data_IF_846854182516
#
_entry.id   IF_846854182516
#
_cell.length_a   1.000
_cell.length_b   1.000
_cell.length_c   1.000
_cell.angle_alpha   90.00
_cell.angle_beta   90.00
_cell.angle_gamma   90.00
#
_symmetry.space_group_name_H-M   'P 1'
#
loop_
_entity.id
_entity.type
_entity.pdbx_description
1 polymer ?
#
# COMPACT_ATOMS: atom_id res chain seq x y z
N UNK A 1 23.21 -3.42 -24.92
CA UNK A 1 24.21 -3.08 -23.46
C UNK A 1 23.73 -4.19 -22.63
N UNK A 2 24.59 -4.69 -22.66
CA UNK A 2 24.22 -6.30 -21.57
C UNK A 2 25.28 -5.45 -20.05
N UNK A 3 24.02 -5.63 -19.37
CA UNK A 3 24.42 -5.17 -18.14
C UNK A 3 24.51 -6.70 -17.19
N UNK A 4 26.11 -6.60 -16.57
CA UNK A 4 25.73 -7.87 -15.35
C UNK A 4 24.99 -7.18 -14.04
N UNK A 5 24.48 -8.04 -13.52
CA UNK A 5 23.65 -7.66 -12.49
C UNK A 5 23.64 -8.81 -11.60
N UNK A 6 24.89 -8.32 -10.48
CA UNK A 6 24.59 -9.16 -9.05
C UNK A 6 23.33 -8.93 -8.20
N UNK A 7 22.77 -10.40 -8.03
CA UNK A 7 21.16 -10.19 -7.65
C UNK A 7 20.50 -10.79 -8.23
N UNK A 8 19.19 -11.27 -7.18
CA UNK A 8 17.57 -11.49 -7.41
C UNK A 8 17.59 -10.75 -8.62
N UNK A 9 17.06 -10.95 -10.02
CA UNK A 9 16.36 -10.41 -11.14
C UNK A 9 14.88 -10.62 -11.37
N UNK A 10 14.22 -9.58 -11.51
CA UNK A 10 13.19 -9.24 -12.15
C UNK A 10 13.21 -9.04 -13.94
N UNK A 11 12.41 -10.22 -14.13
CA UNK A 11 12.21 -9.89 -15.72
C UNK A 11 10.78 -9.48 -16.10
N UNK A 12 11.30 -8.66 -17.35
CA UNK A 12 9.79 -8.21 -17.59
C UNK A 12 9.90 -8.03 -19.12
N UNK A 13 8.84 -8.90 -19.48
CA UNK A 13 8.71 -9.31 -21.37
C UNK A 13 7.73 -7.98 -21.87
N UNK A 14 8.57 -6.95 -22.73
CA UNK A 14 7.46 -6.17 -23.03
C UNK A 14 7.93 -6.36 -25.07
N UNK A 15 6.92 -6.38 -25.82
CA UNK A 15 7.13 -6.37 -26.77
C UNK A 15 7.99 -7.39 -27.26
N UNK A 16 8.27 -8.48 -27.00
CA UNK A 16 8.91 -9.75 -27.33
C UNK A 16 10.51 -9.44 -27.14
N UNK A 17 10.75 -8.03 -25.94
CA UNK A 17 12.34 -8.15 -25.66
C UNK A 17 11.85 -8.45 -23.92
N UNK A 18 13.05 -8.89 -23.34
CA UNK A 18 13.14 -9.26 -21.79
C UNK A 18 13.99 -8.29 -21.43
N UNK A 19 13.41 -7.63 -20.13
CA UNK A 19 13.85 -6.50 -19.26
C UNK A 19 14.27 -7.05 -17.97
N UNK A 20 15.42 -6.81 -17.73
CA UNK A 20 15.90 -7.66 -15.90
C UNK A 20 16.41 -6.31 -14.84
N UNK A 21 16.07 -6.40 -14.00
CA UNK A 21 15.72 -5.60 -13.31
C UNK A 21 16.54 -5.56 -11.64
N UNK A 22 17.16 -5.50 -11.14
CA UNK A 22 18.42 -5.44 -9.88
C UNK A 22 17.27 -4.79 -8.90
N UNK A 23 16.81 -5.46 -7.78
CA UNK A 23 16.12 -4.96 -6.92
C UNK A 23 16.63 -4.06 -5.97
N UNK A 24 18.42 -4.22 -5.80
CA UNK A 24 18.83 -3.30 -4.73
C UNK A 24 19.34 -1.79 -5.83
N UNK A 25 19.26 -2.42 -7.20
CA UNK A 25 19.41 -0.67 -7.84
C UNK A 25 17.71 0.06 -7.76
N UNK A 26 16.77 -0.90 -7.55
CA UNK A 26 15.31 0.13 -7.09
C UNK A 26 15.20 1.10 -6.04
N UNK A 27 16.03 0.55 -4.78
CA UNK A 27 16.00 1.02 -3.65
C UNK A 27 17.13 2.74 -3.86
N UNK A 28 18.04 2.35 -4.66
CA UNK A 28 19.17 3.69 -4.79
C UNK A 28 17.96 5.00 -5.88
N UNK A 29 17.52 4.17 -6.58
CA UNK A 29 17.19 5.56 -7.56
C UNK A 29 15.90 5.76 -6.85
N UNK A 30 15.11 5.18 -6.07
CA UNK A 30 13.92 5.86 -5.24
C UNK A 30 14.72 7.02 -4.75
N UNK A 31 15.97 6.82 -4.15
CA UNK A 31 16.53 7.78 -3.17
C UNK A 31 17.02 9.60 -4.12
N UNK A 32 17.55 8.76 -5.19
CA UNK A 32 17.90 9.57 -5.97
C UNK A 32 16.98 10.49 -7.09
N UNK A 33 15.60 9.56 -7.26
CA UNK A 33 14.41 10.21 -7.63
C UNK A 33 13.89 11.16 -6.84
N UNK A 34 14.23 10.54 -5.32
CA UNK A 34 13.45 11.57 -4.36
C UNK A 34 14.22 12.76 -3.73
N UNK A 35 15.73 12.54 -4.39
CA UNK A 35 16.89 13.94 -4.56
C UNK A 35 16.20 14.89 -5.46
N UNK A 36 15.88 14.64 -6.90
CA UNK A 36 16.14 15.04 -7.84
C UNK A 36 14.67 15.77 -7.69
N UNK A 37 13.33 15.30 -7.17
CA UNK A 37 12.38 16.08 -7.01
C UNK A 37 12.14 17.37 -5.80
N UNK A 38 13.63 17.01 -4.85
CA UNK A 38 13.75 18.09 -3.47
C UNK A 38 14.68 19.36 -4.33
N UNK A 39 14.97 18.60 -4.99
CA UNK A 39 16.15 20.08 -5.91
C UNK A 39 15.61 21.24 -6.78
N UNK A 40 14.11 20.80 -6.86
CA UNK A 40 13.19 22.32 -7.61
C UNK A 40 12.09 22.60 -6.43
N UNK A 41 12.30 23.59 -6.14
CA UNK A 41 11.34 23.92 -5.60
C UNK A 41 9.63 24.49 -5.80
N UNK A 42 8.75 23.53 -5.45
CA UNK A 42 7.74 23.71 -6.17
C UNK A 42 6.33 23.82 -5.47
N UNK A 43 5.62 24.65 -5.76
CA UNK A 43 4.23 24.96 -5.30
C UNK A 43 3.43 23.48 -4.21
N UNK A 44 3.27 23.54 -3.57
CA UNK A 44 2.40 22.19 -2.91
C UNK A 44 1.01 21.73 -3.31
N UNK A 45 0.67 23.21 -3.46
CA UNK A 45 -1.00 23.37 -3.94
C UNK A 45 -0.96 22.90 -5.89
N UNK A 46 -0.18 23.46 -6.83
CA UNK A 46 -0.02 23.78 -8.51
C UNK A 46 0.62 22.41 -8.71
N UNK A 47 1.75 22.62 -7.87
CA UNK A 47 2.88 22.00 -8.46
C UNK A 47 4.13 22.30 -9.70
N UNK A 48 3.80 23.68 -9.82
CA UNK A 48 4.76 24.65 -10.79
C UNK A 48 5.83 24.85 -9.80
N UNK A 49 6.86 25.68 -10.65
CA UNK A 49 8.00 26.18 -10.00
C UNK A 49 7.73 26.97 -8.59
N UNK A 50 8.33 27.43 -7.28
CA UNK A 50 7.98 28.67 -7.30
C UNK A 50 8.81 29.69 -7.40
N UNK A 51 8.26 30.75 -7.36
CA UNK A 51 9.46 32.29 -7.19
C UNK A 51 10.41 32.22 -6.31
N UNK A 52 10.78 33.67 -6.27
CA UNK A 52 11.36 34.69 -5.09
C UNK A 52 10.74 34.61 -4.20
N UNK A 53 9.23 34.58 -4.20
CA UNK A 53 8.17 35.25 -3.68
C UNK A 53 7.13 34.18 -3.05
N UNK A 54 6.89 33.72 -2.30
CA UNK A 54 6.52 32.68 -1.66
C UNK A 54 5.84 32.72 -0.24
N UNK A 55 4.87 31.87 0.12
CA UNK A 55 4.04 31.58 1.25
C UNK A 55 4.81 30.15 2.25
N UNK A 56 4.54 29.97 3.27
CA UNK A 56 4.96 28.97 3.87
C UNK A 56 3.87 27.79 4.42
N UNK A 57 3.40 26.80 4.79
CA UNK A 57 3.18 25.98 5.39
C UNK A 57 3.57 24.99 5.66
N UNK A 58 4.63 24.86 7.12
CA UNK A 58 5.42 23.66 7.41
C UNK A 58 6.74 23.82 6.61
N UNK A 59 6.97 22.41 5.96
CA UNK A 59 7.49 22.55 5.22
C UNK A 59 7.46 22.60 3.43
N UNK A 60 6.02 23.49 2.88
CA UNK A 60 5.82 23.21 2.08
C UNK A 60 5.57 24.78 1.68
N UNK A 61 6.31 24.80 0.37
CA UNK A 61 6.16 26.51 -0.61
C UNK A 61 5.04 26.61 -1.25
N UNK A 62 4.33 27.83 -1.74
CA UNK A 62 2.70 28.16 -2.27
C UNK A 62 3.50 29.45 -2.89
N UNK A 63 2.75 29.56 -3.82
CA UNK A 63 2.62 30.68 -4.75
C UNK A 63 1.51 31.85 -3.60
N UNK A 64 1.55 33.00 -3.32
CA UNK A 64 0.52 33.90 -3.01
C UNK A 64 -0.75 33.23 -3.36
N UNK A 65 -1.09 33.46 -4.72
CA UNK A 65 -2.55 32.57 -5.29
C UNK A 65 -2.63 31.30 -4.57
N UNK A 66 -1.83 30.55 -4.81
CA UNK A 66 -2.04 29.19 -4.52
C UNK A 66 -2.53 28.94 -3.05
N UNK A 67 -2.17 30.23 -1.44
CA UNK A 67 -2.04 29.64 -0.51
C UNK A 67 -3.48 30.37 0.21
N UNK A 68 -4.61 29.53 0.01
CA UNK A 68 -5.82 29.55 -0.18
C UNK A 68 -6.54 28.41 0.74
N UNK A 69 -7.54 29.27 1.27
CA UNK A 69 -8.79 28.01 2.00
C UNK A 69 -9.17 27.33 1.09
N UNK A 70 -8.82 25.91 0.87
CA UNK A 70 -9.69 25.17 -0.45
C UNK A 70 -11.97 25.34 0.01
N UNK A 71 -11.91 25.79 1.22
CA UNK A 71 -13.62 25.80 1.21
C UNK A 71 -13.91 27.31 0.46
N UNK A 72 -13.52 28.28 1.53
CA UNK A 72 -13.95 29.49 1.26
C UNK A 72 -13.11 30.69 0.00
N UNK A 73 -11.53 29.82 -0.23
CA UNK A 73 -10.89 30.79 -1.27
C UNK A 73 -10.24 32.32 -0.94
N UNK A 74 -10.17 32.47 0.13
CA UNK A 74 -9.76 33.65 0.93
C UNK A 74 -8.64 33.35 1.36
N UNK A 75 -7.17 34.26 1.35
CA UNK A 75 -6.01 33.63 1.56
C UNK A 75 -6.20 33.90 3.16
N UNK A 76 -5.02 33.05 3.63
CA UNK A 76 -4.91 33.13 5.37
C UNK A 76 -4.51 33.97 5.60
N UNK A 77 -4.96 34.83 6.95
CA UNK A 77 -4.36 36.07 7.54
C UNK A 77 -3.11 35.85 8.81
N UNK A 78 -2.36 36.19 9.49
CA UNK A 78 -1.59 35.49 10.44
C UNK A 78 -2.37 35.55 11.49
N UNK A 79 -1.83 34.33 12.38
CA UNK A 79 -2.68 33.83 13.65
C UNK A 79 -3.70 33.15 13.46
N UNK A 80 -4.68 32.72 12.08
CA UNK A 80 -5.30 31.63 11.60
C UNK A 80 -4.95 30.29 11.65
N UNK A 81 -6.10 30.02 12.37
CA UNK A 81 -5.55 28.08 12.74
C UNK A 81 -5.66 27.43 10.78
N UNK A 82 -4.84 27.14 10.48
CA UNK A 82 -4.74 26.16 9.54
C UNK A 82 -4.43 24.97 9.15
N UNK A 83 -5.02 24.12 8.74
CA UNK A 83 -5.21 22.46 7.92
C UNK A 83 -4.42 22.66 6.98
N UNK A 84 -3.52 21.47 7.16
CA UNK A 84 -2.83 21.21 5.73
C UNK A 84 -2.93 19.45 5.53
N UNK A 85 -3.35 19.08 3.99
CA UNK A 85 -3.32 17.68 3.49
C UNK A 85 -1.92 17.61 2.51
N UNK A 86 -1.83 16.18 2.22
CA UNK A 86 -0.38 15.63 2.15
C UNK A 86 -0.08 16.15 0.37
N UNK A 87 -1.70 16.95 -0.10
CA UNK A 87 -1.88 17.43 -1.67
C UNK A 87 -1.07 18.62 -1.58
N UNK A 88 -1.11 19.45 -0.89
CA UNK A 88 -1.06 20.65 -0.82
C UNK A 88 -2.34 21.48 -0.45
N UNK A 89 -3.55 21.02 -0.06
CA UNK A 89 -4.55 21.84 -0.22
C UNK A 89 -4.62 22.25 1.41
N UNK A 90 -5.17 23.29 1.66
CA UNK A 90 -5.33 24.09 2.50
C UNK A 90 -6.27 24.48 3.31
N UNK A 91 -7.00 24.36 4.48
CA UNK A 91 -7.81 24.79 4.79
C UNK A 91 -8.14 25.30 6.43
N UNK A 92 -9.01 26.93 6.49
CA UNK A 92 -8.94 27.58 7.90
C UNK A 92 -9.97 26.17 8.78
N UNK A 93 -9.14 25.86 9.95
CA UNK A 93 -9.47 25.19 10.66
C UNK A 93 -11.49 25.10 11.27
N UNK A 94 -11.33 26.44 11.09
CA UNK A 94 -12.99 26.68 11.47
C UNK A 94 -13.87 26.04 9.51
N UNK A 95 -13.17 26.15 8.98
CA UNK A 95 -14.14 25.23 7.55
C UNK A 95 -13.20 23.88 7.11
N UNK A 96 -13.07 23.13 8.57
CA UNK A 96 -12.89 22.13 8.51
C UNK A 96 -14.02 21.43 8.32
N UNK A 97 -15.19 21.15 8.76
CA UNK A 97 -16.19 20.50 8.13
C UNK A 97 -17.03 21.05 7.00
N UNK A 98 -16.27 21.79 6.03
CA UNK A 98 -17.00 22.21 4.40
C UNK A 98 -16.22 20.92 3.69
N UNK A 99 -14.85 20.76 4.43
CA UNK A 99 -14.12 19.61 3.14
C UNK A 99 -14.68 18.00 4.20
N UNK A 100 -14.17 17.30 2.67
CA UNK A 100 -13.86 15.69 3.05
C UNK A 100 -12.27 15.34 2.66
N UNK A 101 -12.30 14.49 3.34
CA UNK A 101 -10.92 14.13 3.38
C UNK A 101 -11.17 12.61 2.67
N UNK A 102 -10.18 12.01 1.48
CA UNK A 102 -10.30 10.35 0.73
C UNK A 102 -9.67 9.98 1.72
N UNK A 103 -10.26 8.38 2.20
CA UNK A 103 -9.95 7.70 3.12
C UNK A 103 -8.49 7.11 2.71
N UNK A 104 -8.32 6.44 0.95
CA UNK A 104 -7.45 6.24 0.35
C UNK A 104 -5.84 6.86 0.14
N UNK A 105 -6.22 8.00 -0.20
CA UNK A 105 -4.80 9.04 -0.55
C UNK A 105 -4.76 10.34 0.39
N UNK A 106 -5.80 10.55 1.45
CA UNK A 106 -6.02 11.90 1.79
C UNK A 106 -5.88 13.34 1.63
N UNK A 107 -6.28 13.11 0.47
CA UNK A 107 -6.90 14.10 -0.35
C UNK A 107 -7.79 15.10 0.30
N UNK A 108 -7.50 16.31 0.38
CA UNK A 108 -8.66 17.69 0.55
C UNK A 108 -9.61 17.45 -0.58
N UNK A 109 -10.62 17.45 -0.38
CA UNK A 109 -11.26 17.94 -1.30
C UNK A 109 -13.17 19.02 -0.81
N UNK A 110 -13.95 20.05 -1.33
CA UNK A 110 -15.02 20.31 -0.79
C UNK A 110 -15.86 19.69 -1.24
N UNK A 111 -17.03 19.57 -0.08
CA UNK A 111 -18.23 18.35 0.13
C UNK A 111 -19.09 19.18 -0.91
N UNK A 112 -19.37 20.68 -1.16
CA UNK A 112 -20.33 20.95 -2.19
C UNK A 112 -19.70 20.85 -3.79
N UNK A 113 -18.54 20.53 -4.02
CA UNK A 113 -18.12 20.04 -5.04
C UNK A 113 -18.10 18.57 -5.83
N UNK A 114 -18.50 17.81 -4.14
CA UNK A 114 -18.15 16.75 -4.29
C UNK A 114 -19.48 15.36 -5.12
N UNK A 115 -19.41 14.69 -5.87
CA UNK A 115 -20.06 13.54 -6.24
C UNK A 115 -20.68 12.60 -5.56
N UNK A 116 -21.83 12.48 -5.28
CA UNK A 116 -22.58 11.42 -4.27
C UNK A 116 -21.83 9.85 -4.55
N UNK A 117 -21.11 9.29 -5.51
CA UNK A 117 -20.59 8.36 -5.61
C UNK A 117 -19.35 8.41 -4.68
N UNK A 118 -18.91 9.62 -4.37
CA UNK A 118 -17.53 9.51 -3.18
C UNK A 118 -17.61 9.30 -1.96
N UNK A 119 -19.26 8.90 -1.92
CA UNK A 119 -19.31 8.47 -0.19
C UNK A 119 -20.23 7.50 -0.29
N UNK A 120 -19.40 6.16 0.14
CA UNK A 120 -19.49 4.66 0.00
C UNK A 120 -20.73 4.71 1.25
N UNK A 121 -21.48 3.48 1.24
CA UNK A 121 -22.50 3.54 2.29
C UNK A 121 -22.00 2.65 3.43
N UNK A 122 -21.07 2.45 3.52
CA UNK A 122 -20.25 1.77 4.21
C UNK A 122 -19.08 3.33 5.35
N UNK A 123 -19.25 4.17 4.66
CA UNK A 123 -18.98 5.40 5.73
C UNK A 123 -17.55 5.95 4.77
N UNK A 124 -17.21 5.03 3.88
CA UNK A 124 -15.90 5.47 3.03
C UNK A 124 -16.26 6.72 2.15
N UNK A 125 -15.13 7.42 2.31
CA UNK A 125 -14.78 8.61 1.80
C UNK A 125 -13.86 8.75 0.35
N UNK A 126 -13.93 9.14 -1.11
CA UNK A 126 -12.63 8.23 -1.73
C UNK A 126 -12.64 10.24 -2.55
N UNK A 127 -11.89 10.63 -3.06
CA UNK A 127 -11.77 12.18 -3.92
C UNK A 127 -11.87 11.37 -5.64
N UNK A 128 -12.21 12.37 -6.29
CA UNK A 128 -12.50 11.65 -7.59
C UNK A 128 -11.60 10.76 -8.48
N UNK A 129 -10.27 11.50 -8.10
CA UNK A 129 -9.31 10.76 -8.75
C UNK A 129 -8.84 8.99 -8.40
N UNK A 130 -9.46 8.57 -6.88
CA UNK A 130 -8.99 7.50 -6.29
C UNK A 130 -10.52 6.74 -6.76
N UNK A 131 -11.45 7.48 -7.13
CA UNK A 131 -12.49 6.68 -7.38
C UNK A 131 -12.66 6.19 -8.57
N UNK A 132 -12.49 6.98 -9.78
CA UNK A 132 -12.15 6.84 -11.48
C UNK A 132 -11.07 5.76 -11.41
N UNK A 133 -10.24 5.19 -10.66
CA UNK A 133 -9.27 4.24 -10.21
C UNK A 133 -9.63 2.93 -9.60
N UNK A 134 -11.06 3.09 -8.62
CA UNK A 134 -11.49 2.23 -8.15
C UNK A 134 -11.41 1.09 -8.67
N UNK A 135 -10.78 -0.19 -7.87
CA UNK A 135 -11.41 -1.76 -8.49
C UNK A 135 -13.01 -2.46 -7.75
N UNK A 136 -13.90 -2.55 -8.72
CA UNK A 136 -14.89 -2.50 -8.56
C UNK A 136 -15.68 -4.35 -9.35
N UNK A 137 -14.81 -4.53 -10.07
CA UNK A 137 -14.95 -5.64 -10.79
C UNK A 137 -13.57 -7.09 -10.80
N UNK A 138 -13.84 -7.96 -11.33
CA UNK A 138 -13.13 -9.09 -11.54
C UNK A 138 -11.94 -8.80 -12.69
N UNK A 139 -12.51 -8.14 -13.57
CA UNK A 139 -11.22 -7.77 -14.94
C UNK A 139 -10.30 -6.93 -14.15
N UNK A 140 -10.64 -5.77 -13.22
CA UNK A 140 -9.43 -4.53 -12.78
C UNK A 140 -8.53 -5.58 -11.91
N UNK A 141 -9.58 -6.09 -11.05
CA UNK A 141 -8.77 -7.27 -10.18
C UNK A 141 -7.99 -8.26 -10.52
N UNK A 142 -7.97 -8.58 -11.61
CA UNK A 142 -7.22 -9.66 -12.47
C UNK A 142 -5.84 -8.81 -12.78
N UNK A 143 -5.96 -7.35 -13.69
CA UNK A 143 -4.82 -6.64 -13.57
C UNK A 143 -3.87 -6.13 -12.10
N UNK A 144 -4.47 -6.05 -11.67
CA UNK A 144 -4.02 -5.98 -9.83
C UNK A 144 -3.04 -7.07 -9.64
N UNK A 145 -3.71 -8.11 -9.76
CA UNK A 145 -2.87 -9.51 -10.09
C UNK A 145 -2.22 -9.96 -10.82
N UNK A 146 -1.64 -9.51 -11.61
CA UNK A 146 -0.72 -9.54 -13.20
C UNK A 146 0.57 -8.69 -12.45
N UNK A 147 -0.07 -7.20 -11.74
CA UNK A 147 1.06 -6.56 -10.99
C UNK A 147 1.62 -7.02 -9.92
N UNK A 148 0.91 -7.68 -9.26
CA UNK A 148 1.66 -8.45 -7.95
C UNK A 148 2.22 -9.66 -7.98
N UNK A 149 1.76 -10.55 -8.85
CA UNK A 149 2.69 -11.93 -8.77
C UNK A 149 3.82 -11.90 -9.25
N UNK A 150 3.86 -10.78 -10.21
CA UNK A 150 5.74 -10.92 -10.59
C UNK A 150 6.74 -10.25 -9.99
N UNK A 151 6.10 -9.41 -9.31
CA UNK A 151 7.02 -9.03 -7.96
C UNK A 151 7.10 -9.90 -6.78
N UNK A 152 6.57 -10.36 -6.26
CA UNK A 152 6.49 -11.87 -5.42
C UNK A 152 7.25 -12.70 -5.97
N UNK A 153 7.17 -13.19 -6.96
CA UNK A 153 7.98 -14.03 -7.21
C UNK A 153 9.76 -13.41 -7.18
N UNK A 154 9.97 -12.14 -8.24
CA UNK A 154 10.72 -12.00 -8.37
C UNK A 154 11.79 -11.74 -7.15
N UNK A 155 11.17 -11.55 -5.63
CA UNK A 155 11.82 -11.78 -4.70
C UNK A 155 11.95 -12.99 -3.79
N UNK A 156 11.63 -13.89 -4.59
CA UNK A 156 11.73 -15.45 -4.09
C UNK A 156 10.80 -15.83 -3.63
N UNK A 157 9.77 -15.23 -3.54
CA UNK A 157 8.32 -15.80 -2.79
C UNK A 157 7.44 -16.85 -3.58
N UNK A 158 7.74 -18.29 -3.55
CA UNK A 158 6.93 -19.01 -3.80
C UNK A 158 5.32 -19.13 -3.87
N UNK A 159 4.71 -19.00 -5.05
CA UNK A 159 3.07 -19.21 -4.43
C UNK A 159 2.23 -20.78 -5.01
N UNK A 160 1.26 -21.05 -4.39
CA UNK A 160 0.74 -21.82 -4.77
C UNK A 160 0.29 -22.29 -6.20
N UNK A 161 0.68 -23.20 -6.92
CA UNK A 161 0.46 -23.49 -8.13
C UNK A 161 -0.80 -23.43 -8.59
N UNK A 162 -1.90 -23.68 -7.97
CA UNK A 162 -3.62 -23.26 -8.36
C UNK A 162 -3.91 -21.88 -8.09
N UNK A 163 -4.55 -21.52 -8.82
CA UNK A 163 -5.08 -19.90 -8.62
C UNK A 163 -5.76 -20.11 -7.17
N UNK A 164 -5.55 -19.12 -6.49
CA UNK A 164 -6.42 -18.51 -5.07
C UNK A 164 -7.04 -17.89 -5.89
N UNK A 165 -8.75 -18.42 -5.50
CA UNK A 165 -9.78 -17.89 -5.74
C UNK A 165 -9.87 -16.31 -5.04
N UNK A 166 -9.88 -14.77 -5.73
CA UNK A 166 -9.75 -13.84 -4.78
C UNK A 166 -11.30 -13.07 -5.42
N UNK A 167 -12.18 -12.83 -3.90
CA UNK A 167 -13.52 -11.64 -4.47
C UNK A 167 -13.45 -10.39 -3.57
N UNK A 168 -13.87 -9.92 -4.54
CA UNK A 168 -14.17 -8.27 -4.30
C UNK A 168 -15.59 -8.56 -3.35
N UNK A 169 -15.49 -8.23 -1.94
CA UNK A 169 -16.54 -8.09 -1.02
C UNK A 169 -16.80 -6.47 -0.41
N UNK A 170 -18.04 -6.93 0.37
CA UNK A 170 -18.42 -5.06 1.18
C UNK A 170 -17.91 -5.27 1.95
N UNK A 171 -18.20 -3.64 2.98
CA UNK A 171 -17.72 -3.98 4.44
C UNK A 171 -18.79 -4.45 5.18
N UNK A 172 -19.52 -4.69 5.32
CA UNK A 172 -20.29 -5.86 6.33
C UNK A 172 -20.27 -7.16 6.08
N UNK A 173 -19.26 -7.55 5.30
CA UNK A 173 -18.85 -9.18 4.80
C UNK A 173 -17.62 -9.00 6.00
N UNK A 174 -16.49 -7.97 5.49
CA UNK A 174 -15.47 -8.31 6.16
C UNK A 174 -15.23 -7.80 7.43
N UNK A 175 -15.97 -6.92 7.82
CA UNK A 175 -16.56 -6.50 9.62
C UNK A 175 -17.23 -7.65 10.29
N UNK A 176 -18.02 -8.65 9.07
CA UNK A 176 -18.36 -10.05 10.43
C UNK A 176 -17.12 -10.70 9.82
N UNK A 177 -16.40 -11.47 9.30
CA UNK A 177 -15.23 -12.24 8.77
C UNK A 177 -14.55 -11.62 9.80
N UNK A 178 -14.34 -10.48 10.31
CA UNK A 178 -13.68 -10.09 11.26
C UNK A 178 -13.42 -10.22 12.88
N UNK A 179 -14.57 -9.86 12.75
CA UNK A 179 -15.43 -10.43 14.34
C UNK A 179 -15.18 -11.84 14.38
N UNK A 180 -15.54 -12.74 13.67
CA UNK A 180 -15.22 -14.01 13.47
C UNK A 180 -13.90 -14.62 14.18
N UNK A 181 -12.79 -14.36 13.47
CA UNK A 181 -11.20 -14.30 13.63
C UNK A 181 -11.03 -13.57 14.82
N UNK A 182 -11.67 -12.80 15.40
CA UNK A 182 -11.09 -11.70 16.64
C UNK A 182 -10.35 -10.63 15.94
N UNK A 183 -9.88 -10.40 14.73
CA UNK A 183 -9.18 -9.29 14.21
C UNK A 183 -9.66 -7.88 14.81
N UNK A 184 -8.79 -6.94 15.19
CA UNK A 184 -9.15 -5.85 15.21
C UNK A 184 -8.48 -4.95 14.23
N UNK A 185 -9.39 -3.80 13.91
CA UNK A 185 -9.27 -2.92 13.27
C UNK A 185 -10.35 -2.93 11.63
N UNK A 186 -10.45 -2.24 11.17
CA UNK A 186 -11.31 -2.17 9.62
C UNK A 186 -9.94 -2.93 8.51
N UNK A 187 -10.59 -3.83 8.20
CA UNK A 187 -10.25 -4.37 7.27
C UNK A 187 -10.09 -4.15 5.61
N UNK A 188 -8.95 -4.26 4.90
CA UNK A 188 -9.44 -4.30 3.54
C UNK A 188 -9.23 -5.04 2.91
N UNK A 189 -8.29 -5.99 3.42
CA UNK A 189 -8.36 -7.11 2.86
C UNK A 189 -8.49 -8.40 3.81
N UNK A 190 -8.71 -10.05 3.37
CA UNK A 190 -8.71 -11.08 4.40
C UNK A 190 -8.59 -12.31 3.54
N UNK A 191 -7.35 -13.22 4.42
CA UNK A 191 -6.66 -14.86 3.93
C UNK A 191 -7.52 -15.56 4.51
N UNK A 192 -8.31 -16.39 4.23
CA UNK A 192 -8.92 -17.58 4.92
C UNK A 192 -7.95 -18.57 4.37
N UNK A 193 -7.41 -19.43 5.55
CA UNK A 193 -6.30 -20.52 5.07
C UNK A 193 -7.75 -21.94 5.59
N UNK A 194 -7.68 -22.95 5.00
CA UNK A 194 -7.79 -24.50 5.38
C UNK A 194 -6.83 -25.15 5.52
N UNK A 195 -6.69 -26.08 6.14
CA UNK A 195 -5.73 -27.35 6.02
C UNK A 195 -6.08 -28.60 5.97
N UNK A 196 -6.20 -29.30 5.54
CA UNK A 196 -5.88 -30.74 5.50
C UNK A 196 -4.81 -31.55 6.11
N UNK A 197 -4.35 -32.37 6.95
CA UNK A 197 -3.63 -33.43 7.43
C UNK A 197 -4.29 -34.63 7.15
N UNK A 198 -3.02 -35.43 5.81
CA UNK A 198 -3.65 -36.79 5.73
C UNK A 198 -2.72 -37.54 6.48
N UNK A 199 -2.59 -38.39 7.15
CA UNK A 199 -2.11 -39.47 7.65
C UNK A 199 -1.59 -40.77 7.73
N UNK A 200 -0.42 -41.62 7.02
CA UNK A 200 -0.37 -42.66 6.95
C UNK A 200 0.89 -42.88 5.90
N UNK A 201 1.15 -44.17 5.50
CA UNK A 201 2.46 -43.99 4.69
C UNK A 201 2.82 -42.87 3.62
N UNK A 202 2.12 -42.39 3.24
CA UNK A 202 1.97 -40.48 2.47
C UNK A 202 1.43 -40.09 2.97
N UNK A 203 2.47 -39.45 3.84
CA UNK A 203 1.76 -38.23 4.99
C UNK A 203 1.86 -36.63 3.58
N UNK A 204 0.47 -35.75 3.72
CA UNK A 204 0.67 -34.99 3.23
C UNK A 204 -0.41 -33.79 3.74
N UNK A 205 0.32 -32.57 3.24
CA UNK A 205 -0.78 -31.20 3.56
C UNK A 205 -1.46 -31.01 2.16
N UNK A 206 -2.46 -30.57 2.74
CA UNK A 206 -3.18 -30.09 1.58
C UNK A 206 -3.85 -29.00 2.04
N UNK A 207 -3.40 -27.76 1.15
CA UNK A 207 -4.17 -26.10 1.31
C UNK A 207 -5.41 -25.86 0.90
N UNK A 208 -5.98 -25.34 1.30
CA UNK A 208 -7.38 -24.20 0.50
C UNK A 208 -7.49 -23.17 0.86
N UNK A 209 -7.33 -21.92 0.18
CA UNK A 209 -6.75 -20.49 0.14
C UNK A 209 -8.43 -19.67 -0.36
N UNK A 210 -8.29 -18.39 0.45
CA UNK A 210 -9.78 -18.01 -0.06
C UNK A 210 -8.84 -16.25 0.39
N UNK A 211 -9.26 -15.27 -0.73
CA UNK A 211 -8.82 -14.06 -0.85
C UNK A 211 -10.30 -13.07 -0.81
N UNK A 212 -10.17 -12.18 0.50
CA UNK A 212 -11.35 -11.44 0.17
C UNK A 212 -10.38 -9.60 -0.01
N UNK A 213 -11.17 -8.96 -1.13
CA UNK A 213 -11.15 -7.45 -0.64
C UNK A 213 -11.66 -7.09 -0.65
N UNK A 214 -11.38 -5.79 -0.11
CA UNK A 214 -12.51 -4.75 -0.11
C UNK A 214 -12.98 -4.13 -1.41
N UNK A 215 -14.13 -3.85 -1.44
CA UNK A 215 -14.64 -3.43 -3.20
C UNK A 215 -14.27 -1.62 -2.97
N UNK A 216 -14.20 -1.17 -4.51
CA UNK A 216 -13.66 0.37 -4.58
C UNK A 216 -12.75 1.11 -3.90
N UNK A 217 -11.72 -0.15 -3.38
CA UNK A 217 -10.51 0.26 -3.30
C UNK A 217 -9.67 0.79 -4.68
N UNK A 218 -8.92 2.13 -4.18
CA UNK A 218 -8.21 2.60 -5.65
C UNK A 218 -7.43 1.40 -6.06
N UNK A 219 -6.94 1.46 -7.59
CA UNK A 219 -6.03 0.28 -8.30
C UNK A 219 -4.86 0.21 -7.19
N UNK A 220 -4.13 0.77 -6.97
CA UNK A 220 -2.92 1.16 -6.57
C UNK A 220 -2.96 0.42 -4.97
N UNK A 221 -4.06 0.92 -4.33
CA UNK A 221 -4.14 0.92 -3.03
C UNK A 221 -4.63 -1.00 -3.13
N UNK A 222 -5.47 -1.20 -3.53
CA UNK A 222 -5.79 -2.93 -4.00
C UNK A 222 -3.85 -3.43 -4.15
N UNK A 223 -3.32 -3.40 -4.94
CA UNK A 223 -2.08 -3.88 -5.12
C UNK A 223 -1.51 -3.99 -3.62
N UNK A 224 -1.50 -3.31 -2.92
CA UNK A 224 -1.04 -3.31 -1.88
C UNK A 224 -1.80 -4.35 -0.35
N UNK A 225 -3.02 -4.18 -0.79
CA UNK A 225 -3.79 -5.10 0.21
C UNK A 225 -3.67 -6.57 -0.41
N UNK A 226 -4.11 -7.10 -1.92
CA UNK A 226 -3.79 -8.03 -2.47
C UNK A 226 -2.08 -8.65 -2.12
N UNK A 227 -1.32 -8.08 -2.10
CA UNK A 227 0.39 -8.47 -1.72
C UNK A 227 0.38 -8.47 -0.21
N UNK A 228 -0.29 -7.80 0.47
CA UNK A 228 -0.27 -8.26 1.61
C UNK A 228 -1.09 -9.79 2.59
N UNK A 229 -2.36 -9.68 1.70
CA UNK A 229 -2.57 -11.36 1.57
C UNK A 229 -2.25 -12.61 0.79
N UNK A 230 -1.46 -12.21 0.04
CA UNK A 230 -0.52 -13.50 -0.52
C UNK A 230 0.66 -13.55 0.29
N UNK A 231 1.19 -12.71 1.25
CA UNK A 231 2.30 -12.72 2.04
C UNK A 231 1.74 -14.21 3.58
N UNK A 232 0.06 -13.66 3.77
CA UNK A 232 -0.10 -14.50 4.99
C UNK A 232 -0.58 -15.69 4.15
N UNK A 233 -1.11 -15.79 2.90
CA UNK A 233 -1.06 -17.67 2.30
C UNK A 233 0.43 -18.13 2.50
N UNK A 234 1.24 -17.12 2.26
CA UNK A 234 2.93 -17.82 1.92
C UNK A 234 2.97 -18.36 3.37
N UNK A 235 2.85 -17.33 4.56
CA UNK A 235 3.08 -18.23 5.53
C UNK A 235 2.22 -19.41 6.13
N UNK A 236 1.02 -19.11 5.91
CA UNK A 236 0.42 -19.91 6.48
C UNK A 236 -0.06 -21.39 5.72
N UNK A 237 0.74 -21.48 4.64
CA UNK A 237 1.30 -22.88 3.91
C UNK A 237 2.68 -23.58 4.12
N UNK A 238 3.58 -22.68 5.13
CA UNK A 238 4.87 -23.12 5.91
C UNK A 238 4.36 -23.14 7.61
N UNK A 239 3.15 -22.87 7.62
CA UNK A 239 2.94 -23.34 9.05
C UNK A 239 3.79 -22.15 10.21
N UNK A 240 3.91 -20.81 9.79
CA UNK A 240 4.98 -19.71 10.35
C UNK A 240 3.98 -19.47 11.58
N UNK A 241 4.97 -20.03 13.11
CA UNK A 241 4.15 -19.41 14.28
C UNK A 241 4.97 -18.21 14.79
N UNK A 242 4.67 -17.12 14.77
CA UNK A 242 5.17 -15.94 15.14
C UNK A 242 4.50 -15.14 15.73
N UNK A 243 5.32 -14.14 16.46
CA UNK A 243 4.63 -12.76 17.30
C UNK A 243 3.06 -12.11 15.92
N UNK A 244 2.31 -12.10 16.25
CA UNK A 244 1.10 -10.62 15.43
C UNK A 244 2.28 -9.64 14.86
N UNK A 245 3.22 -8.74 14.99
CA UNK A 245 4.10 -8.24 14.83
C UNK A 245 4.85 -8.47 13.82
N UNK A 246 5.79 -9.24 14.08
CA UNK A 246 6.55 -9.78 12.66
C UNK A 246 5.52 -11.16 11.61
N UNK A 247 4.38 -11.53 11.92
CA UNK A 247 3.49 -11.70 10.53
C UNK A 247 3.01 -10.41 9.93
N UNK A 248 2.48 -9.39 10.72
CA UNK A 248 2.11 -8.12 10.48
C UNK A 248 3.08 -7.32 9.54
N UNK A 249 3.91 -7.50 10.40
CA UNK A 249 5.43 -6.67 9.72
C UNK A 249 5.89 -7.21 8.58
N UNK A 250 6.01 -8.25 8.10
CA UNK A 250 6.56 -9.44 7.08
C UNK A 250 5.32 -8.94 5.72
N UNK A 251 4.09 -8.93 6.33
CA UNK A 251 2.99 -9.09 5.56
C UNK A 251 2.96 -7.23 4.61
N UNK A 252 3.33 -6.23 5.81
CA UNK A 252 3.13 -4.99 4.98
C UNK A 252 5.13 -4.78 4.34
N UNK A 253 5.67 -5.90 5.11
CA UNK A 253 6.96 -5.15 3.99
C UNK A 253 7.00 -5.97 2.59
N UNK A 254 6.06 -7.27 2.09
CA UNK A 254 5.53 -7.44 0.51
C UNK A 254 4.21 -6.58 0.30
N UNK A 255 4.09 -6.02 0.86
CA UNK A 255 3.06 -4.90 -0.10
C UNK A 255 3.73 -3.51 0.00
N UNK A 256 4.80 -3.09 0.44
CA UNK A 256 5.94 -2.40 0.43
C UNK A 256 6.36 -2.27 -1.27
N UNK A 257 7.26 -3.49 -1.61
CA UNK A 257 7.59 -3.64 -2.30
C UNK A 257 7.17 -3.78 -3.58
N UNK A 258 5.80 -4.21 -3.07
CA UNK A 258 4.97 -3.96 -4.83
C UNK A 258 4.77 -2.52 -4.85
N UNK A 259 4.16 -2.29 -4.11
CA UNK A 259 3.67 -0.29 -3.98
C UNK A 259 5.44 0.39 -4.39
N UNK A 260 6.28 0.05 -4.13
CA UNK A 260 7.79 0.28 -4.70
C UNK A 260 7.86 0.55 -6.02
N UNK A 261 6.61 -0.24 -6.73
CA UNK A 261 7.13 -0.76 -8.80
C UNK A 261 6.11 0.66 -8.92
N UNK A 262 5.45 1.31 -7.70
CA UNK A 262 4.58 2.36 -8.57
C UNK A 262 5.17 3.72 -8.11
N UNK A 263 5.33 4.85 -9.04
CA UNK A 263 6.12 5.84 -8.65
C UNK A 263 4.97 7.17 -8.56
N UNK A 264 3.46 6.80 -8.62
CA UNK A 264 2.69 7.66 -8.25
C UNK A 264 2.55 8.48 -7.13
N UNK A 265 2.00 9.49 -6.31
CA UNK A 265 1.80 10.20 -5.02
C UNK A 265 1.06 9.37 -4.29
N UNK A 266 0.41 8.76 -4.65
CA UNK A 266 -0.69 7.26 -3.45
C UNK A 266 0.17 6.43 -3.09
N UNK A 267 0.84 5.95 -3.96
CA UNK A 267 2.16 4.77 -3.76
C UNK A 267 3.20 5.37 -2.64
N UNK A 268 3.63 6.86 -3.04
CA UNK A 268 4.32 6.99 -1.72
C UNK A 268 3.97 7.16 -0.87
N UNK A 269 2.58 8.20 -0.54
CA UNK A 269 2.01 8.35 0.80
C UNK A 269 1.37 6.81 1.54
N UNK A 270 1.02 5.94 0.60
CA UNK A 270 0.95 4.74 1.32
C UNK A 270 1.91 3.69 2.28
N UNK A 271 2.96 4.19 1.69
CA UNK A 271 4.43 3.72 2.14
C UNK A 271 5.26 4.76 3.02
N UNK A 272 4.76 5.74 3.11
CA UNK A 272 5.51 6.68 4.08
C UNK A 272 3.99 6.54 5.40
N UNK A 273 3.02 6.55 5.33
CA UNK A 273 1.61 6.13 6.32
C UNK A 273 2.55 4.48 7.03
N UNK A 274 2.92 3.66 6.48
CA UNK A 274 3.57 2.55 7.03
C UNK A 274 4.60 3.13 7.92
N UNK A 275 5.37 3.78 6.99
CA UNK A 275 6.66 4.14 7.95
C UNK A 275 6.74 4.74 9.13
N UNK A 276 5.67 5.41 9.04
CA UNK A 276 5.27 6.94 10.17
C UNK A 276 3.61 5.86 11.50
N UNK A 277 3.08 4.91 10.52
CA UNK A 277 2.30 3.99 11.85
C UNK A 277 2.93 4.11 12.83
N UNK A 278 2.17 4.16 14.10
CA UNK A 278 3.09 4.22 15.27
C UNK A 278 1.90 2.84 15.84
N UNK A 279 1.52 2.42 15.26
CA UNK A 279 0.64 1.20 15.66
C UNK A 279 1.85 -0.21 16.16
N UNK A 280 1.81 -0.61 17.31
CA UNK A 280 3.05 -1.54 17.58
C UNK A 280 3.56 -2.86 16.72
N UNK A 281 1.90 -3.16 16.22
CA UNK A 281 2.13 -4.44 15.19
C UNK A 281 2.18 -4.40 13.73
N UNK A 282 1.15 -3.47 13.45
CA UNK A 282 1.63 -3.03 11.98
C UNK A 282 2.56 -2.09 11.70
N UNK A 283 2.85 -1.22 12.35
CA UNK A 283 4.04 -0.25 11.99
C UNK A 283 5.20 -0.34 12.58
N UNK A 284 5.48 -0.89 13.28
CA UNK A 284 6.78 -1.34 14.32
C UNK A 284 7.40 -2.25 14.05
N UNK A 285 5.62 -3.39 13.63
CA UNK A 285 6.83 -4.65 13.24
C UNK A 285 7.17 -3.98 11.83
N UNK A 286 6.40 -3.78 10.86
CA UNK A 286 7.30 -3.14 9.16
C UNK A 286 8.51 -3.06 9.34
N UNK A 287 8.58 -1.55 10.27
CA UNK A 287 9.78 -1.04 10.42
C UNK A 287 11.20 -1.98 11.12
N UNK A 288 10.75 -2.74 11.83
CA UNK A 288 11.67 -3.98 12.50
C UNK A 288 11.86 -5.18 10.67
N UNK A 289 10.99 -5.71 10.70
CA UNK A 289 11.19 -6.48 9.15
C UNK A 289 12.18 -5.88 7.99
N UNK A 290 11.96 -4.22 7.94
CA UNK A 290 12.36 -3.78 6.74
C UNK A 290 14.21 -3.71 7.24
N UNK A 291 14.68 -3.55 8.47
CA UNK A 291 15.62 -3.19 9.36
C UNK A 291 16.10 -4.41 9.10
N UNK A 292 15.43 -5.80 8.93
CA UNK A 292 16.28 -7.36 8.67
C UNK A 292 16.16 -7.73 7.68
N UNK A 293 15.28 -7.03 6.64
CA UNK A 293 15.83 -6.95 5.23
C UNK A 293 17.39 -6.47 4.76
N UNK A 294 17.26 -5.35 5.24
CA UNK A 294 18.23 -4.46 5.10
C UNK A 294 19.46 -5.71 5.76
N UNK A 295 19.67 -5.75 6.72
CA UNK A 295 20.55 -6.51 6.97
C UNK A 295 21.14 -8.36 6.27
N UNK A 296 19.96 -8.97 6.12
CA UNK A 296 19.70 -10.34 5.75
C UNK A 296 20.12 -10.72 4.23
N UNK A 297 19.15 -9.36 3.24
CA UNK A 297 18.50 -9.91 2.23
C UNK A 297 17.17 -10.64 2.15
N UNK A 298 16.55 -10.94 0.82
CA UNK A 298 15.45 -11.63 0.65
C UNK A 298 15.78 -13.14 1.56
N UNK A 299 16.53 -13.58 0.84
CA UNK A 299 17.27 -15.38 1.45
C UNK A 299 17.01 -15.35 2.64
N UNK A 300 17.96 -14.14 3.49
CA UNK A 300 18.40 -14.71 4.74
C UNK A 300 17.35 -14.71 5.33
N UNK A 301 16.03 -13.19 5.19
CA UNK A 301 14.65 -13.05 5.86
C UNK A 301 13.47 -14.06 5.69
N UNK A 302 13.83 -14.87 4.34
CA UNK A 302 13.20 -16.02 3.99
C UNK A 302 13.22 -17.20 5.00
N UNK A 303 14.91 -17.49 4.92
CA UNK A 303 15.51 -18.37 6.03
C UNK A 303 15.02 -18.52 8.03
N UNK A 304 14.57 -16.68 7.93
CA UNK A 304 14.47 -16.69 9.32
C UNK A 304 12.92 -17.12 9.43
N UNK A 305 12.21 -16.62 8.67
CA UNK A 305 10.89 -16.89 9.20
C UNK A 305 10.42 -18.72 8.56
N UNK A 306 11.15 -18.97 7.77
CA UNK A 306 11.29 -21.07 7.92
C UNK A 306 11.85 -21.23 9.04
N UNK A 307 12.46 -20.80 9.48
CA UNK A 307 13.04 -21.43 10.86
C UNK A 307 11.79 -21.51 11.75
N UNK A 308 10.96 -20.72 11.56
CA UNK A 308 9.86 -20.64 12.71
C UNK A 308 8.75 -21.49 12.10
N UNK A 309 8.35 -22.48 11.59
CA UNK A 309 7.70 -23.22 10.80
C UNK A 309 7.44 -24.53 11.87
N UNK A 310 6.32 -24.54 11.96
CA UNK A 310 5.67 -25.63 13.38
C UNK A 310 4.73 -26.37 12.61
N UNK A 311 5.05 -27.43 11.65
CA UNK A 311 3.77 -27.68 11.20
C UNK A 311 3.04 -29.06 12.38
N UNK A 312 1.50 -28.54 12.33
CA UNK A 312 0.92 -29.53 12.86
C UNK A 312 1.73 -31.06 13.11
N UNK A 313 1.63 -31.97 14.38
CA UNK A 313 2.47 -32.95 14.13
C UNK A 313 1.16 -34.06 13.64
#
# INVERSE_FOLDING_TARGET
>A
MVFEVDGPRVGLRVNGRDYYFSISRFVREDQAYMQKWSAVERCASCKEKVGERYREAGDDKYHDQCFRCLACRQSFVGGEGLGKGPWGGLVHLEHASQVSSCDSCARFFRREDSNPKQYFSDGRVSCQNCLEDAVFDQEKLSLVRARVVPVLRGVGMSLPDKPIPIELVDRPFLDREAKRIKSEGKLRGLTLTKFKVTRGVDSSTSFEHRIYILSGLPYVECISVLAHEYAHVWLNERFIDSTPAEIEGFCNLISEICLAQDKSKVSLLLRENMMKSENPVYGAGFRRMRSRLKSLGWDGLFAEMLAKSSPPG
#
